data_IF_714373010026
#
_entry.id   IF_714373010026
#
_cell.length_a   1.000
_cell.length_b   1.000
_cell.length_c   1.000
_cell.angle_alpha   90.00
_cell.angle_beta   90.00
_cell.angle_gamma   90.00
#
_symmetry.space_group_name_H-M   'P 1'
#
loop_
_entity.id
_entity.type
_entity.pdbx_description
1 polymer ?
#
# COMPACT_ATOMS: atom_id res chain seq x y z
N UNK A 1 17.32 2.85 14.62
CA UNK A 1 16.21 4.07 14.79
C UNK A 1 16.09 4.93 13.78
N UNK A 2 15.12 5.04 13.07
CA UNK A 2 15.36 6.22 12.17
C UNK A 2 15.01 7.97 12.30
N UNK A 3 15.08 8.02 13.74
CA UNK A 3 15.00 9.68 13.86
C UNK A 3 16.35 10.47 13.56
N UNK A 4 15.75 11.37 12.63
CA UNK A 4 16.59 12.31 12.15
C UNK A 4 17.15 11.18 10.19
N UNK A 5 16.86 10.24 10.15
CA UNK A 5 17.01 10.03 8.73
C UNK A 5 15.81 10.62 7.71
N UNK A 6 16.44 10.91 7.02
CA UNK A 6 15.73 11.37 5.42
C UNK A 6 15.18 9.51 4.62
N UNK A 7 13.81 9.91 4.46
CA UNK A 7 13.24 9.01 4.10
C UNK A 7 11.90 9.51 3.49
N UNK A 8 12.40 8.96 1.59
CA UNK A 8 11.56 9.33 0.63
C UNK A 8 9.98 7.97 0.53
N UNK A 9 8.79 8.20 0.59
CA UNK A 9 7.68 7.59 0.67
C UNK A 9 6.66 8.13 -0.85
N UNK A 10 7.45 6.74 -1.51
CA UNK A 10 6.67 7.16 -2.89
C UNK A 10 5.36 6.98 -2.53
N UNK A 11 3.76 7.85 -3.24
CA UNK A 11 2.66 7.33 -2.76
C UNK A 11 2.21 8.18 -1.35
N UNK A 12 3.09 8.73 -1.13
CA UNK A 12 2.66 9.21 0.21
C UNK A 12 1.27 9.95 0.62
N UNK A 13 0.23 10.35 -0.52
CA UNK A 13 -0.52 10.40 0.06
C UNK A 13 -1.77 9.68 -0.43
N UNK A 14 -1.56 8.46 -0.49
CA UNK A 14 -2.60 7.22 -0.30
C UNK A 14 -2.76 6.94 1.13
N UNK A 15 -3.69 5.69 1.23
CA UNK A 15 -4.51 5.43 2.45
C UNK A 15 -3.46 4.69 3.13
N UNK A 16 -2.78 4.02 2.71
CA UNK A 16 -1.17 3.34 3.51
C UNK A 16 0.02 4.48 3.53
N UNK A 17 0.11 5.23 2.23
CA UNK A 17 1.28 6.28 2.61
C UNK A 17 1.09 6.89 3.17
N UNK A 18 0.32 7.87 3.34
CA UNK A 18 -0.20 8.40 4.64
C UNK A 18 0.25 8.21 5.72
N UNK A 19 -0.74 7.21 6.36
CA UNK A 19 -0.11 6.81 7.76
C UNK A 19 0.44 6.23 7.77
N UNK A 20 2.07 5.48 6.69
CA UNK A 20 3.10 5.42 7.08
C UNK A 20 4.13 6.99 7.35
N UNK A 21 3.69 7.99 6.52
CA UNK A 21 4.53 9.41 6.77
C UNK A 21 3.83 9.59 7.96
N UNK A 22 2.91 9.76 8.53
CA UNK A 22 2.49 10.56 9.70
C UNK A 22 3.31 9.54 10.82
N UNK A 23 3.37 8.12 11.03
CA UNK A 23 4.29 7.42 12.23
C UNK A 23 5.89 7.69 11.95
N UNK A 24 6.32 8.13 10.42
CA UNK A 24 7.44 8.85 10.22
C UNK A 24 7.77 9.90 11.18
N UNK A 25 7.18 10.73 10.63
CA UNK A 25 7.54 12.05 11.18
C UNK A 25 7.19 12.08 13.00
N UNK A 26 6.17 11.27 13.67
CA UNK A 26 6.11 11.11 14.69
C UNK A 26 7.31 10.67 15.42
N UNK A 27 8.10 9.85 14.91
CA UNK A 27 9.36 9.12 15.07
C UNK A 27 10.54 9.82 14.80
N UNK A 28 10.55 11.47 14.43
CA UNK A 28 10.95 12.71 13.85
C UNK A 28 12.50 11.89 12.65
N UNK A 29 11.66 11.21 11.46
CA UNK A 29 12.15 11.10 10.63
C UNK A 29 11.83 12.71 9.41
N UNK A 30 13.12 12.88 8.63
CA UNK A 30 12.92 14.13 7.78
C UNK A 30 12.59 13.66 6.76
N UNK A 31 11.04 13.61 6.19
CA UNK A 31 9.81 12.53 4.97
C UNK A 31 10.28 13.53 4.00
N UNK A 32 10.24 13.04 2.79
CA UNK A 32 9.85 13.61 1.41
C UNK A 32 9.12 12.55 0.53
N UNK A 33 7.72 12.97 0.20
CA UNK A 33 6.82 12.44 -0.11
C UNK A 33 6.80 12.93 -1.68
N UNK A 34 6.76 11.97 -3.12
CA UNK A 34 6.13 12.35 -4.01
C UNK A 34 5.24 11.35 -4.32
N UNK A 35 4.04 12.50 -4.84
CA UNK A 35 2.93 11.67 -5.03
C UNK A 35 1.85 12.51 -6.25
N UNK A 36 1.34 11.89 -7.21
CA UNK A 36 0.75 12.50 -8.21
C UNK A 36 -1.33 13.48 -8.13
N UNK A 37 -1.32 12.66 -7.02
CA UNK A 37 -2.36 12.97 -6.54
C UNK A 37 -4.08 12.33 -7.02
N UNK A 38 -3.25 11.37 -8.13
CA UNK A 38 -4.65 10.53 -8.69
C UNK A 38 -5.98 9.91 -7.89
N UNK A 39 -4.90 9.37 -6.75
CA UNK A 39 -5.99 8.73 -5.93
C UNK A 39 -6.75 9.30 -4.74
N UNK A 40 -6.05 10.66 -4.24
CA UNK A 40 -6.66 11.27 -3.13
C UNK A 40 -5.99 12.82 -3.48
N UNK A 41 -7.18 14.35 -3.48
CA UNK A 41 -6.88 15.24 -3.01
C UNK A 41 -5.63 15.80 -2.47
N UNK A 42 -4.95 16.44 -2.76
CA UNK A 42 -3.94 17.26 -1.34
C UNK A 42 -4.76 17.58 -0.57
N UNK A 43 -5.90 18.25 -0.51
CA UNK A 43 -6.20 18.81 0.64
C UNK A 43 -6.86 18.05 1.88
N UNK A 44 -6.91 16.39 1.41
CA UNK A 44 -7.39 15.19 2.29
C UNK A 44 -5.57 15.04 2.94
N UNK A 45 -4.50 15.24 2.88
CA UNK A 45 -3.27 14.74 3.34
C UNK A 45 -3.43 16.11 4.91
N UNK A 46 -4.17 17.05 5.32
CA UNK A 46 -4.41 17.99 6.12
C UNK A 46 -5.70 17.91 6.70
N UNK A 47 -6.75 17.40 6.08
CA UNK A 47 -8.12 16.91 6.71
C UNK A 47 -7.90 15.62 7.48
N UNK A 48 -6.89 14.64 7.04
CA UNK A 48 -6.96 13.75 7.54
C UNK A 48 -5.80 13.15 8.66
N UNK A 49 -4.87 13.94 8.82
CA UNK A 49 -4.07 13.89 10.23
C UNK A 49 -2.49 13.69 9.35
N UNK A 50 -2.15 13.58 8.44
CA UNK A 50 -0.61 14.30 8.02
C UNK A 50 -0.10 15.35 8.31
N UNK A 51 -0.79 15.85 9.69
CA UNK A 51 -1.27 17.26 10.10
C UNK A 51 0.23 18.20 10.61
N UNK A 52 1.52 17.54 10.40
CA UNK A 52 2.30 19.01 10.70
C UNK A 52 3.21 18.49 9.10
N UNK A 53 2.95 18.90 7.87
CA UNK A 53 2.92 19.49 6.18
C UNK A 53 4.24 19.99 6.18
N UNK A 54 4.60 20.68 7.53
CA UNK A 54 5.75 21.86 7.64
C UNK A 54 7.06 20.85 7.49
N UNK A 55 6.63 19.78 8.09
CA UNK A 55 8.39 18.50 8.44
C UNK A 55 8.06 17.38 7.11
N UNK A 56 7.60 17.89 6.11
CA UNK A 56 7.02 17.24 5.46
C UNK A 56 7.31 17.84 3.77
N UNK A 57 8.47 17.25 3.04
CA UNK A 57 8.94 17.90 1.60
C UNK A 57 7.81 17.28 0.95
N UNK A 58 7.28 17.61 0.38
CA UNK A 58 5.96 17.40 -0.68
C UNK A 58 6.27 17.68 -2.19
N UNK A 59 6.55 16.57 -2.99
CA UNK A 59 6.42 17.00 -4.32
C UNK A 59 5.57 15.88 -5.17
N UNK A 60 4.78 16.82 -6.27
CA UNK A 60 3.50 16.71 -6.55
C UNK A 60 4.33 16.55 -8.20
N UNK A 61 4.42 14.87 -8.25
CA UNK A 61 4.75 14.40 -9.23
C UNK A 61 4.89 12.82 -9.42
N UNK A 62 4.67 12.26 -10.81
CA UNK A 62 4.53 10.64 -11.04
C UNK A 62 6.20 10.50 -10.64
N UNK A 63 5.61 9.06 -9.96
CA UNK A 63 6.90 8.06 -10.18
C UNK A 63 7.30 7.75 -11.43
N UNK A 64 6.82 7.67 -12.73
CA UNK A 64 7.16 7.34 -13.72
C UNK A 64 8.11 8.70 -14.46
N UNK A 65 8.55 9.65 -13.68
CA UNK A 65 9.52 10.64 -13.98
C UNK A 65 10.89 10.39 -13.27
N UNK A 66 11.51 9.64 -14.19
CA UNK A 66 12.73 9.07 -13.80
C UNK A 66 13.86 10.07 -13.56
N UNK A 67 13.70 10.92 -14.34
CA UNK A 67 15.14 12.17 -13.27
C UNK A 67 14.32 12.85 -12.33
N UNK A 68 13.52 13.25 -12.10
CA UNK A 68 12.88 14.06 -10.89
C UNK A 68 13.19 12.46 -9.58
N UNK A 69 12.56 11.75 -9.72
CA UNK A 69 12.80 10.57 -8.97
C UNK A 69 13.97 9.95 -8.42
N UNK A 70 14.82 9.77 -9.41
CA UNK A 70 16.41 9.91 -9.37
C UNK A 70 16.86 11.25 -8.18
N UNK A 71 16.65 12.34 -9.00
CA UNK A 71 17.42 13.28 -8.14
C UNK A 71 16.77 13.50 -5.95
N UNK A 72 15.37 12.90 -6.15
CA UNK A 72 14.95 12.78 -4.93
C UNK A 72 15.34 11.90 -4.11
N UNK A 73 16.15 10.74 -4.23
CA UNK A 73 16.80 9.15 -4.17
C UNK A 73 18.22 9.80 -3.49
N UNK A 74 19.09 10.58 -4.39
CA UNK A 74 20.04 11.08 -4.29
C UNK A 74 20.39 11.25 -2.89
N UNK A 75 19.33 12.17 -2.05
CA UNK A 75 19.51 12.85 -0.65
C UNK A 75 18.62 11.97 0.10
N UNK A 76 17.94 11.04 0.35
CA UNK A 76 17.61 9.95 1.32
C UNK A 76 18.46 9.13 1.96
N UNK A 77 18.38 8.77 2.92
CA UNK A 77 18.71 7.23 3.30
C UNK A 77 17.86 6.18 3.33
N UNK A 78 16.93 6.19 3.17
CA UNK A 78 15.62 5.53 3.31
C UNK A 78 14.68 5.62 2.64
N UNK A 79 14.35 4.74 1.45
CA UNK A 79 13.05 4.78 0.65
C UNK A 79 11.87 3.69 0.81
N UNK A 80 10.95 4.14 0.85
CA UNK A 80 9.51 3.27 1.16
C UNK A 80 8.71 3.41 -0.25
N UNK A 81 8.87 2.24 -0.81
CA UNK A 81 7.90 2.34 -2.03
C UNK A 81 6.64 1.98 -2.08
N UNK A 82 5.32 3.17 -1.80
CA UNK A 82 4.27 2.59 -1.46
C UNK A 82 3.24 3.17 -2.85
N UNK A 83 3.89 3.95 -3.79
CA UNK A 83 3.28 4.34 -5.34
C UNK A 83 2.46 2.98 -5.66
N UNK A 84 1.78 2.96 -6.27
CA UNK A 84 1.25 2.13 -7.22
C UNK A 84 -0.20 2.23 -8.07
N UNK A 85 -0.66 1.85 -9.04
CA UNK A 85 -1.94 1.79 -9.59
C UNK A 85 -2.31 0.20 -8.74
N UNK A 86 -3.35 0.64 -7.68
CA UNK A 86 -4.12 -0.28 -6.78
C UNK A 86 -5.53 -0.98 -6.88
N UNK A 87 -6.01 -0.20 -7.27
CA UNK A 87 -7.19 -1.01 -8.03
C UNK A 87 -7.34 -1.74 -8.77
N UNK A 88 -7.42 -2.78 -9.12
CA UNK A 88 -7.31 -4.24 -9.65
C UNK A 88 -8.47 -3.97 -10.91
N UNK A 89 -9.23 -3.26 -10.80
CA UNK A 89 -10.12 -2.82 -12.33
C UNK A 89 -9.63 -2.01 -13.16
N UNK A 90 -8.90 -0.63 -12.03
CA UNK A 90 -8.16 -0.01 -13.16
C UNK A 90 -6.97 -0.45 -14.31
N UNK A 91 -6.32 -1.34 -13.13
CA UNK A 91 -5.01 -2.28 -13.86
C UNK A 91 -5.68 -2.91 -15.06
N UNK A 92 -6.67 -3.76 -14.83
CA UNK A 92 -7.23 -3.96 -15.80
C UNK A 92 -7.65 -3.14 -17.60
N UNK A 93 -8.52 -2.51 -17.19
CA UNK A 93 -8.94 -1.55 -18.07
C UNK A 93 -7.31 -0.48 -18.51
N UNK A 94 -6.42 -0.60 -18.04
CA UNK A 94 -5.34 0.38 -18.43
C UNK A 94 -4.07 -0.38 -18.14
N UNK A 95 -3.60 -1.90 -19.00
CA UNK A 95 -2.68 -2.57 -18.61
C UNK A 95 -0.78 -1.94 -18.66
N UNK A 96 -1.51 -0.83 -19.75
CA UNK A 96 -0.18 0.02 -20.11
C UNK A 96 0.34 0.77 -18.86
N UNK A 97 -0.60 1.48 -18.37
CA UNK A 97 -0.44 2.84 -17.15
C UNK A 97 0.04 1.64 -15.91
N UNK A 98 -0.17 0.87 -16.02
CA UNK A 98 -0.07 -0.48 -14.83
C UNK A 98 1.22 -0.56 -15.14
N UNK A 99 1.77 -1.14 -16.00
CA UNK A 99 3.03 -1.81 -16.48
C UNK A 99 4.11 -0.47 -15.81
N UNK A 100 4.10 0.45 -17.22
CA UNK A 100 4.72 1.66 -16.63
C UNK A 100 4.66 2.17 -14.92
N UNK A 101 3.72 1.89 -14.51
CA UNK A 101 4.08 2.48 -12.79
C UNK A 101 3.94 1.30 -11.90
N UNK A 102 3.86 0.48 -12.43
CA UNK A 102 4.02 -0.69 -11.22
C UNK A 102 4.83 -1.58 -11.14
N UNK A 103 5.60 -1.71 -12.66
CA UNK A 103 7.07 -2.29 -12.87
C UNK A 103 8.22 -1.43 -13.70
N UNK A 104 8.06 -0.44 -14.44
CA UNK A 104 8.91 -0.14 -14.71
C UNK A 104 9.67 0.86 -13.80
N UNK A 105 8.78 1.59 -13.86
CA UNK A 105 8.77 2.59 -12.38
C UNK A 105 9.17 2.23 -11.22
N UNK A 106 9.07 0.78 -10.74
CA UNK A 106 9.54 0.64 -9.54
C UNK A 106 10.97 -0.49 -9.96
N UNK A 107 11.22 -0.75 -11.05
CA UNK A 107 12.96 -0.89 -11.33
C UNK A 107 13.50 0.21 -11.74
N UNK A 108 13.49 1.61 -11.92
CA UNK A 108 13.67 2.76 -12.56
C UNK A 108 14.78 2.76 -10.65
N UNK A 109 13.29 3.01 -9.75
CA UNK A 109 13.33 3.26 -8.13
C UNK A 109 14.82 2.43 -7.59
N UNK A 110 14.67 0.75 -7.85
CA UNK A 110 15.48 -0.11 -7.21
C UNK A 110 17.01 0.34 -7.62
N UNK A 111 17.21 0.57 -9.13
CA UNK A 111 18.36 0.67 -9.76
C UNK A 111 18.78 1.98 -8.92
N UNK A 112 18.09 3.01 -9.35
CA UNK A 112 18.62 4.24 -8.35
C UNK A 112 18.86 4.20 -6.91
N UNK A 113 17.99 2.93 -6.45
CA UNK A 113 18.49 3.01 -4.71
C UNK A 113 19.86 2.05 -4.40
N UNK A 114 20.30 1.79 -5.53
CA UNK A 114 21.24 0.68 -5.09
C UNK A 114 22.45 1.57 -5.69
N UNK A 115 22.20 2.07 -7.33
CA UNK A 115 23.42 3.77 -7.80
C UNK A 115 23.72 4.54 -6.55
N UNK A 116 23.15 4.64 -5.45
CA UNK A 116 23.19 5.92 -4.43
C UNK A 116 22.94 5.11 -3.04
N UNK A 117 23.31 3.94 -2.73
CA UNK A 117 23.62 3.22 -1.59
C UNK A 117 22.60 3.37 -0.83
N UNK A 118 21.42 3.23 -0.98
CA UNK A 118 20.42 3.35 0.39
C UNK A 118 20.57 2.23 1.45
N UNK A 119 20.47 3.07 2.62
CA UNK A 119 20.58 1.70 3.67
C UNK A 119 19.34 1.11 3.88
N UNK A 120 18.13 1.24 2.96
CA UNK A 120 16.92 0.38 3.52
C UNK A 120 16.06 0.78 2.01
N UNK A 121 15.84 0.10 1.37
CA UNK A 121 14.00 0.24 0.74
C UNK A 121 13.40 -1.04 1.34
N UNK A 122 12.02 -0.40 1.11
CA UNK A 122 11.02 -1.22 1.89
C UNK A 122 9.95 -0.92 0.56
N UNK A 123 10.07 -2.27 0.03
CA UNK A 123 8.55 -2.41 -0.93
C UNK A 123 7.26 -2.84 -0.36
N UNK A 124 5.88 -1.99 -0.53
CA UNK A 124 4.75 -2.55 -0.31
C UNK A 124 4.53 -3.11 -1.25
N UNK A 125 3.72 -4.83 -1.27
CA UNK A 125 3.22 -5.56 -1.63
C UNK A 125 1.94 -5.66 -1.38
N UNK A 126 1.04 -7.43 -1.70
CA UNK A 126 -0.12 -7.52 -1.63
C UNK A 126 -0.03 -9.07 -1.36
N UNK A 127 -1.25 -9.07 -0.33
CA UNK A 127 -1.71 -10.43 -0.31
C UNK A 127 -2.08 -11.03 -2.07
N UNK A 128 -2.31 -10.30 -2.63
CA UNK A 128 -2.88 -10.73 -4.14
C UNK A 128 -2.09 -11.35 -4.94
N UNK A 129 -0.43 -11.16 -4.30
CA UNK A 129 0.22 -12.32 -5.09
C UNK A 129 -0.05 -13.79 -4.55
N UNK A 130 -0.52 -14.40 -3.30
CA UNK A 130 -1.18 -15.36 -3.51
C UNK A 130 -2.29 -16.53 -4.58
N UNK A 131 -2.94 -15.43 -4.86
CA UNK A 131 -3.81 -15.62 -6.39
C UNK A 131 -5.57 -15.87 -5.17
N UNK A 132 -6.20 -17.41 -6.10
CA UNK A 132 -7.19 -17.55 -5.52
C UNK A 132 -6.75 -19.46 -4.90
N UNK A 133 -6.09 -19.01 -3.97
CA UNK A 133 -5.80 -20.09 -3.30
C UNK A 133 -6.52 -20.91 -2.15
N UNK A 134 -6.84 -22.20 -2.63
CA UNK A 134 -7.92 -23.12 -1.39
C UNK A 134 -7.33 -22.67 0.01
N UNK A 135 -6.44 -22.38 0.61
CA UNK A 135 -5.71 -22.14 1.76
C UNK A 135 -6.94 -20.84 2.53
N UNK A 136 -6.88 -21.33 3.82
CA UNK A 136 -7.75 -20.40 5.04
C UNK A 136 -6.52 -19.81 5.75
N UNK A 137 -5.31 -20.32 5.50
CA UNK A 137 -3.84 -18.88 6.01
C UNK A 137 -2.73 -19.22 5.28
N UNK A 138 -2.24 -18.15 4.99
CA UNK A 138 -1.01 -18.11 3.72
C UNK A 138 0.07 -17.98 4.65
N UNK A 139 1.04 -18.79 4.51
CA UNK A 139 2.56 -18.43 5.04
C UNK A 139 3.33 -17.68 3.79
N UNK A 140 4.42 -17.04 4.22
CA UNK A 140 5.35 -16.57 3.39
C UNK A 140 6.25 -17.37 2.51
N UNK A 141 6.63 -18.87 2.94
CA UNK A 141 6.96 -19.82 2.33
C UNK A 141 5.58 -20.23 1.10
N UNK A 142 4.41 -19.95 0.89
CA UNK A 142 3.44 -20.98 0.38
C UNK A 142 3.61 -20.02 -1.27
N UNK A 143 3.71 -21.11 -2.13
CA UNK A 143 3.72 -20.95 -3.61
C UNK A 143 2.66 -19.36 -4.20
N UNK A 144 3.11 -18.80 -4.70
CA UNK A 144 2.21 -17.84 -5.28
C UNK A 144 1.68 -17.76 -6.86
N UNK A 145 0.63 -17.36 -7.16
CA UNK A 145 0.20 -18.03 -8.50
C UNK A 145 -1.14 -16.56 -8.50
N UNK A 146 -0.44 -15.30 -8.83
CA UNK A 146 -1.20 -13.59 -9.01
C UNK A 146 -2.05 -14.03 -10.37
N UNK A 147 -3.34 -13.62 -9.99
CA UNK A 147 -4.23 -13.67 -11.54
C UNK A 147 -4.88 -12.19 -12.08
N UNK A 148 -3.87 -11.63 -11.58
CA UNK A 148 -4.34 -9.91 -12.16
C UNK A 148 -3.39 -9.51 -12.37
N UNK A 149 -3.47 -8.49 -13.32
CA UNK A 149 -1.93 -7.63 -13.73
C UNK A 149 -1.50 -7.08 -12.28
N UNK A 150 -2.14 -6.41 -11.28
CA UNK A 150 -1.75 -5.90 -10.32
C UNK A 150 -0.94 -6.97 -9.49
N UNK A 151 -1.60 -8.35 -8.99
CA UNK A 151 -0.92 -9.19 -8.27
C UNK A 151 0.02 -9.69 -8.86
N UNK A 152 0.51 -9.42 -10.47
CA UNK A 152 2.02 -10.02 -10.87
C UNK A 152 2.71 -9.12 -10.93
N UNK A 153 2.28 -7.64 -11.34
CA UNK A 153 3.40 -6.47 -10.97
C UNK A 153 4.21 -6.45 -9.42
N UNK A 154 2.97 -6.77 -8.00
CA UNK A 154 3.47 -6.71 -7.22
C UNK A 154 4.28 -8.09 -6.83
N UNK A 155 4.16 -9.58 -7.49
CA UNK A 155 4.57 -10.16 -7.15
C UNK A 155 6.15 -10.06 -7.92
N UNK A 156 5.82 -9.91 -9.15
CA UNK A 156 7.34 -8.96 -9.71
C UNK A 156 8.36 -8.26 -9.18
N UNK A 157 7.64 -6.96 -8.31
CA UNK A 157 8.35 -6.32 -7.61
C UNK A 157 9.54 -7.12 -6.34
N UNK A 158 8.49 -7.68 -6.02
CA UNK A 158 9.07 -8.67 -4.58
C UNK A 158 10.29 -9.22 -5.34
N UNK A 159 9.89 -10.09 -6.37
CA UNK A 159 10.97 -11.24 -7.01
C UNK A 159 12.65 -9.92 -7.38
N UNK A 160 11.88 -8.83 -7.75
CA UNK A 160 13.17 -8.02 -7.82
C UNK A 160 13.86 -7.21 -6.87
N UNK A 161 12.92 -7.00 -5.82
CA UNK A 161 13.53 -6.70 -4.22
C UNK A 161 14.62 -7.55 -3.66
N UNK A 162 14.09 -9.10 -3.70
CA UNK A 162 14.96 -9.96 -3.24
C UNK A 162 16.07 -10.17 -4.08
N UNK A 163 16.22 -9.98 -5.30
CA UNK A 163 17.44 -9.99 -6.40
C UNK A 163 18.14 -9.19 -5.91
N UNK A 164 17.60 -7.69 -5.76
CA UNK A 164 18.77 -6.50 -5.51
C UNK A 164 19.17 -6.69 -3.73
N UNK A 165 19.12 -7.36 -2.73
CA UNK A 165 19.73 -8.19 -1.78
C UNK A 165 20.34 -8.77 -2.45
N UNK A 166 20.42 -10.25 -3.14
CA UNK A 166 21.15 -11.20 -2.76
C UNK A 166 22.17 -10.23 -4.08
N UNK A 167 21.97 -9.85 -5.22
CA UNK A 167 22.89 -9.61 -6.08
C UNK A 167 24.08 -8.42 -6.33
N UNK A 168 23.08 -7.28 -5.71
CA UNK A 168 23.86 -6.25 -5.40
C UNK A 168 24.02 -5.60 -3.53
N UNK A 169 23.63 -6.49 -2.87
CA UNK A 169 23.89 -5.99 -1.30
C UNK A 169 22.66 -4.89 -0.46
N UNK A 170 21.80 -4.70 -1.42
CA UNK A 170 20.91 -3.33 -1.26
C UNK A 170 19.69 -4.07 0.02
N UNK A 171 19.83 -3.39 1.28
CA UNK A 171 18.83 -3.92 2.06
C UNK A 171 17.63 -3.61 1.72
N UNK A 172 16.78 -4.41 1.18
CA UNK A 172 15.39 -4.21 1.22
C UNK A 172 14.58 -5.15 1.91
N UNK A 173 13.45 -4.51 1.70
CA UNK A 173 12.28 -6.07 2.69
C UNK A 173 11.22 -5.62 1.73
N UNK A 174 10.08 -6.83 1.63
CA UNK A 174 8.64 -6.85 1.45
C UNK A 174 7.82 -6.83 1.91
N UNK A 175 6.06 -6.11 1.97
CA UNK A 175 5.45 -6.07 3.26
C UNK A 175 4.08 -6.90 2.10
N UNK A 176 3.48 -7.58 2.21
CA UNK A 176 2.60 -8.40 1.97
C UNK A 176 1.25 -8.04 2.28
N UNK A 177 0.47 -7.04 2.30
CA UNK A 177 -0.61 -6.80 2.90
C UNK A 177 -1.88 -7.17 2.64
N UNK A 178 -2.46 -7.56 3.91
CA UNK A 178 -4.14 -8.19 3.59
C UNK A 178 -4.89 -7.24 3.12
N UNK A 179 -6.45 -7.26 3.13
CA UNK A 179 -7.46 -6.75 2.91
C UNK A 179 -7.09 -5.11 3.98
N UNK A 180 -6.51 -3.96 3.62
CA UNK A 180 -6.54 -2.66 4.14
C UNK A 180 -7.80 -1.96 4.68
N UNK A 181 -8.05 -1.58 5.67
CA UNK A 181 -8.88 -0.49 5.94
C UNK A 181 -8.81 0.41 6.88
N UNK A 182 -9.28 1.93 6.64
CA UNK A 182 -9.16 2.91 7.88
C UNK A 182 -8.78 4.02 7.22
N UNK A 183 -8.78 4.89 7.98
CA UNK A 183 -9.09 6.63 7.48
C UNK A 183 -7.70 6.76 7.09
N UNK A 184 -7.50 7.58 6.09
CA UNK A 184 -8.07 8.30 4.97
C UNK A 184 -8.76 7.45 3.81
N UNK A 185 -9.23 5.99 4.07
CA UNK A 185 -9.90 5.60 2.31
C UNK A 185 -11.39 5.73 2.06
N UNK A 186 -10.92 6.48 0.87
CA UNK A 186 -12.45 7.28 0.80
C UNK A 186 -12.82 6.30 -0.81
N UNK A 187 -14.08 5.90 -0.87
CA UNK A 187 -14.38 5.04 -2.08
C UNK A 187 -14.08 5.73 -3.48
N UNK A 188 -13.97 5.25 -4.37
CA UNK A 188 -13.41 6.06 -5.80
C UNK A 188 -15.16 5.13 -6.75
N UNK A 189 -14.97 6.58 -7.39
CA UNK A 189 -16.38 6.08 -8.41
C UNK A 189 -15.39 4.33 -9.65
N UNK A 190 -16.41 3.60 -9.43
CA UNK A 190 -16.15 2.20 -10.33
C UNK A 190 -15.12 1.33 -9.67
N UNK A 191 -14.57 1.89 -8.51
CA UNK A 191 -13.87 0.77 -7.84
C UNK A 191 -14.63 0.06 -7.02
N UNK A 192 -14.26 -1.48 -6.98
CA UNK A 192 -15.29 -2.84 -6.55
C UNK A 192 -13.72 -2.85 -5.00
N UNK A 193 -12.35 -2.13 -4.73
CA UNK A 193 -11.69 -2.25 -3.80
C UNK A 193 -12.39 -1.72 -2.84
N UNK A 194 -11.84 -1.98 -1.81
CA UNK A 194 -12.23 -0.97 -0.01
C UNK A 194 -13.84 -1.23 -0.01
N UNK A 195 -13.98 -2.71 0.28
CA UNK A 195 -15.66 -2.73 1.06
C UNK A 195 -15.96 -2.21 2.07
N UNK A 196 -14.53 -2.08 2.96
CA UNK A 196 -15.41 -1.21 4.35
C UNK A 196 -15.60 0.19 4.30
N UNK A 197 -14.59 0.87 3.13
CA UNK A 197 -15.49 2.65 3.15
C UNK A 197 -16.18 2.60 1.78
N UNK A 198 -16.51 1.40 1.13
CA UNK A 198 -17.75 1.76 0.34
C UNK A 198 -18.78 1.56 1.08
N UNK A 199 -19.09 0.71 1.47
CA UNK A 199 -20.05 -0.03 2.43
C UNK A 199 -20.78 0.87 3.50
N UNK A 200 -19.75 1.49 4.20
CA UNK A 200 -19.68 2.79 5.11
C UNK A 200 -20.36 3.93 4.35
N UNK A 201 -19.73 4.25 3.28
CA UNK A 201 -20.38 5.35 2.83
C UNK A 201 -21.61 5.64 1.89
N UNK A 202 -21.79 4.07 1.79
CA UNK A 202 -23.31 3.91 0.68
C UNK A 202 -24.49 3.83 2.25
N UNK A 203 -23.98 3.48 3.21
CA UNK A 203 -25.02 3.02 4.21
C UNK A 203 -25.24 4.22 4.81
N UNK A 204 -24.45 5.32 5.08
CA UNK A 204 -24.25 6.78 5.63
C UNK A 204 -25.34 8.01 4.74
N UNK A 205 -25.10 7.44 3.17
CA UNK A 205 -25.99 8.00 2.37
C UNK A 205 -27.18 7.62 1.87
N UNK A 206 -27.85 6.61 2.64
CA UNK A 206 -29.08 5.64 2.66
C UNK A 206 -29.53 4.80 1.20
N UNK A 207 -28.04 4.20 0.73
CA UNK A 207 -28.27 3.96 -0.67
C UNK A 207 -27.95 2.54 -0.50
N UNK A 208 -28.39 1.74 -1.05
CA UNK A 208 -28.20 0.39 -1.00
C UNK A 208 -26.97 -0.35 -1.03
N UNK A 209 -26.31 -1.11 -0.84
CA UNK A 209 -24.96 -1.93 -0.34
C UNK A 209 -25.09 -3.14 -1.56
N UNK A 210 -24.35 -2.88 -2.66
CA UNK A 210 -23.94 -4.37 -3.55
C UNK A 210 -23.03 -5.20 -2.79
N UNK A 211 -23.07 -6.45 -2.67
CA UNK A 211 -22.43 -7.31 -1.79
C UNK A 211 -22.06 -8.10 -3.30
N UNK A 212 -20.76 -8.90 -4.11
CA UNK A 212 -20.71 -9.50 -5.02
C UNK A 212 -20.71 -11.04 -4.33
N UNK A 213 -21.13 -11.75 -5.26
CA UNK A 213 -21.55 -12.92 -4.60
C UNK A 213 -22.53 -13.22 -3.14
N UNK A 214 -22.56 -14.27 -2.61
CA UNK A 214 -23.37 -14.48 -1.41
C UNK A 214 -22.75 -14.16 -0.04
N UNK A 215 -21.87 -13.35 0.08
CA UNK A 215 -21.32 -12.61 1.00
C UNK A 215 -19.81 -13.47 2.08
N UNK A 216 -20.22 -14.77 1.99
CA UNK A 216 -19.62 -15.63 2.56
C UNK A 216 -18.00 -15.84 2.07
N UNK A 217 -17.42 -14.78 1.27
CA UNK A 217 -16.12 -14.98 0.67
C UNK A 217 -15.48 -14.05 2.12
N UNK A 218 -14.42 -14.98 2.60
CA UNK A 218 -13.32 -14.33 4.14
C UNK A 218 -12.64 -13.56 3.18
N UNK A 219 -11.99 -12.52 4.32
CA UNK A 219 -10.91 -11.53 3.77
C UNK A 219 -10.22 -11.31 5.35
N UNK A 220 -9.01 -11.42 5.14
CA UNK A 220 -8.55 -10.77 6.57
C UNK A 220 -8.28 -9.15 6.73
N UNK A 221 -9.09 -9.03 7.24
CA UNK A 221 -8.94 -7.23 7.52
C UNK A 221 -8.39 -6.35 8.73
N UNK A 222 -7.02 -5.96 8.18
CA UNK A 222 -6.13 -5.53 8.63
C UNK A 222 -6.26 -3.70 8.77
N UNK A 223 -6.20 -2.97 10.12
CA UNK A 223 -5.62 -1.43 10.05
C UNK A 223 -4.96 -1.12 9.20
N UNK A 224 -5.23 0.23 8.61
CA UNK A 224 -4.09 1.20 7.86
C UNK A 224 -2.86 1.36 9.23
N UNK A 225 -3.17 1.45 10.32
CA UNK A 225 -2.13 1.76 11.54
C UNK A 225 -1.38 0.67 11.84
N UNK A 226 -1.67 -0.35 11.85
CA UNK A 226 -0.91 -1.35 12.41
C UNK A 226 -0.07 -2.22 10.54
N UNK A 227 -0.26 -1.84 9.95
CA UNK A 227 0.31 -1.35 8.82
C UNK A 227 1.36 -0.74 8.00
N UNK A 228 0.97 0.24 8.81
CA UNK A 228 1.80 1.57 8.52
C UNK A 228 3.09 1.29 9.49
N UNK A 229 2.60 0.81 10.96
CA UNK A 229 3.66 0.62 11.76
C UNK A 229 4.73 -0.69 11.23
N UNK A 230 4.32 -1.73 11.16
CA UNK A 230 5.00 -2.89 10.14
C UNK A 230 5.68 -2.32 9.17
N UNK A 231 5.83 -1.81 8.40
CA UNK A 231 6.57 -1.11 7.28
C UNK A 231 7.42 0.04 7.95
N UNK A 232 6.72 0.51 8.89
CA UNK A 232 8.18 1.35 9.83
C UNK A 232 9.20 0.87 10.88
N UNK A 233 9.11 -0.27 11.17
CA UNK A 233 9.41 -1.59 11.96
C UNK A 233 10.78 -2.01 11.49
N UNK A 234 9.90 -2.32 10.03
CA UNK A 234 11.09 -2.76 9.06
C UNK A 234 11.91 -2.39 8.64
N UNK A 235 11.75 -0.75 8.60
CA UNK A 235 12.96 -0.05 8.28
C UNK A 235 13.96 0.10 9.51
N UNK A 236 13.79 -0.46 10.76
CA UNK A 236 14.30 -0.52 11.80
C UNK A 236 15.01 -1.49 12.08
N UNK A 237 14.63 -2.49 11.74
CA UNK A 237 15.79 -3.83 11.61
C UNK A 237 16.21 -4.35 10.22
N UNK A 238 17.76 -4.89 11.08
CA UNK A 238 18.72 -5.38 9.53
C UNK A 238 18.01 -6.74 9.51
N UNK A 239 17.46 -7.52 10.69
CA UNK A 239 16.94 -9.14 10.21
C UNK A 239 15.82 -9.04 9.74
N UNK A 240 15.09 -7.85 9.11
CA UNK A 240 13.98 -7.91 8.12
C UNK A 240 14.94 -8.33 6.67
N UNK A 241 16.44 -7.78 6.40
CA UNK A 241 16.78 -7.60 5.00
C UNK A 241 16.37 -9.11 3.85
N UNK A 242 16.29 -8.87 2.46
CA UNK A 242 16.25 -9.72 1.90
C UNK A 242 14.56 -10.56 1.84
N UNK A 243 13.66 -10.41 3.09
CA UNK A 243 12.70 -10.81 3.01
C UNK A 243 11.63 -10.53 2.53
N UNK A 244 10.28 -11.70 2.80
CA UNK A 244 8.80 -11.43 2.47
C UNK A 244 8.12 -11.11 4.06
N UNK A 245 7.23 -10.03 4.52
CA UNK A 245 6.39 -10.27 5.61
C UNK A 245 4.79 -10.32 5.78
N UNK A 246 4.27 -11.53 5.82
CA UNK A 246 3.30 -10.73 5.80
C UNK A 246 2.33 -10.34 6.84
N UNK A 247 1.18 -9.45 6.72
CA UNK A 247 0.95 -8.35 7.43
C UNK A 247 -0.72 -8.37 7.59
N UNK A 248 -1.34 -8.78 8.52
CA UNK A 248 -2.60 -9.44 8.49
C UNK A 248 -3.35 -9.89 10.32
N UNK A 249 -4.33 -10.02 10.52
CA UNK A 249 -4.69 -10.26 12.19
C UNK A 249 -4.76 -11.53 12.15
N UNK A 250 -4.70 -12.79 10.73
CA UNK A 250 -5.04 -13.94 10.81
C UNK A 250 -6.44 -14.42 11.37
N UNK A 251 -7.65 -13.82 11.86
CA UNK A 251 -8.78 -13.22 12.14
C UNK A 251 -9.50 -13.53 10.02
N UNK A 252 -10.29 -14.52 10.07
CA UNK A 252 -11.19 -15.08 9.26
C UNK A 252 -12.22 -13.88 9.01
N UNK A 253 -12.85 -12.79 8.20
CA UNK A 253 -13.93 -11.99 8.31
C UNK A 253 -14.86 -12.69 7.21
N UNK A 254 -16.03 -12.62 7.45
CA UNK A 254 -17.01 -12.51 6.18
C UNK A 254 -17.15 -11.12 5.58
N UNK A 255 -17.65 -10.88 4.25
CA UNK A 255 -18.02 -9.70 4.03
C UNK A 255 -18.84 -9.13 4.06
N UNK A 256 -20.48 -10.36 4.65
CA UNK A 256 -21.79 -10.35 5.80
C UNK A 256 -21.43 -9.40 7.23
N UNK A 257 -19.97 -10.30 7.65
CA UNK A 257 -19.65 -9.81 8.87
C UNK A 257 -19.19 -8.14 9.08
N UNK A 258 -18.92 -7.80 7.62
CA UNK A 258 -18.46 -6.60 7.67
C UNK A 258 -19.86 -5.36 7.63
N UNK A 259 -20.82 -6.34 6.93
CA UNK A 259 -22.47 -5.40 6.68
C UNK A 259 -22.51 -5.00 8.22
N UNK A 260 -22.68 -6.41 9.00
CA UNK A 260 -23.63 -6.23 9.81
C UNK A 260 -22.93 -4.97 10.75
N UNK A 261 -21.39 -5.65 11.10
CA UNK A 261 -20.39 -4.31 11.45
C UNK A 261 -21.09 -2.91 11.95
N UNK A 262 -21.04 -2.49 10.30
CA UNK A 262 -21.52 -1.39 10.07
C UNK A 262 -22.88 -0.63 10.41
N UNK A 263 -23.76 -1.88 10.31
CA UNK A 263 -24.97 -1.50 10.84
C UNK A 263 -25.37 -1.42 12.18
N UNK A 264 -24.69 -1.61 12.73
CA UNK A 264 -24.35 -1.24 14.23
C UNK A 264 -23.92 0.27 14.46
N UNK A 265 -23.60 0.84 13.62
CA UNK A 265 -23.02 2.30 14.09
C UNK A 265 -23.78 3.27 13.14
N UNK A 266 -24.28 2.51 11.62
CA UNK A 266 -25.54 3.46 10.96
C UNK A 266 -26.69 2.68 10.50
N UNK A 267 -28.05 3.29 10.48
CA UNK A 267 -29.22 3.14 9.78
C UNK A 267 -29.00 1.87 8.93
N UNK A 268 -29.48 0.77 9.17
CA UNK A 268 -29.37 -0.36 8.22
C UNK A 268 -30.15 -0.01 6.77
N UNK A 269 -29.56 -0.24 5.50
CA UNK A 269 -30.13 -0.08 4.27
C UNK A 269 -30.37 -1.40 3.17
N UNK A 270 -30.98 -1.43 2.52
CA UNK A 270 -30.96 -2.62 1.30
C UNK A 270 -29.75 -2.82 1.00
N UNK A 271 -29.46 -4.40 1.35
CA UNK A 271 -28.63 -5.06 0.31
C UNK A 271 -28.80 -5.62 -1.23
N UNK A 272 -27.84 -5.45 -1.65
CA UNK A 272 -28.29 -6.79 -3.09
C UNK A 272 -26.67 -7.47 -3.21
N UNK A 273 -27.37 -8.54 -3.34
CA UNK A 273 -26.36 -9.55 -3.62
C UNK A 273 -26.33 -10.09 -5.16
#
# INVERSE_FOLDING_TARGET
MIKNKKILVTGGAGTVGSNIVKKLVEKQAEVTVIDNLDAYPFDYLHEYGVGNLEKVEFVKESIRNEEIVEKLIKKQDIVIHAAALADVGACVRNPEIEFKTNVAATQNILESCQKNNIEKFVFVSSAAVYGLGNRSIFKETDPCFPVSNYALSKYWGEQQTRLYYELYNLPTTSIRFFSVYGSPQIPKKGSHSWAVAIFGALAKKGKPITVFGDGNQIRDFTHVSDIAESVVLSTEKESTNGKFFNVGTGKPTKINDIVEKIFQHVKPVPIKY
#
